data_IF_628597023742
#
_entry.id   IF_628597023742
#
_cell.length_a   1.000
_cell.length_b   1.000
_cell.length_c   1.000
_cell.angle_alpha   90.00
_cell.angle_beta   90.00
_cell.angle_gamma   90.00
#
_symmetry.space_group_name_H-M   'P 1'
#
loop_
_entity.id
_entity.type
_entity.pdbx_description
1 polymer ?
#
# COMPACT_ATOMS: atom_id res chain seq x y z
N UNK A 1 -38.86 24.72 37.86
CA UNK A 1 -39.09 23.48 36.30
C UNK A 1 -37.68 23.83 35.66
N UNK A 2 -36.79 22.70 35.84
CA UNK A 2 -35.35 22.21 35.33
C UNK A 2 -36.02 21.09 33.92
N UNK A 3 -35.36 21.55 32.90
CA UNK A 3 -35.66 20.75 31.68
C UNK A 3 -34.65 20.06 31.56
N UNK A 4 -34.98 19.07 32.03
CA UNK A 4 -33.54 17.88 31.87
C UNK A 4 -33.50 17.31 30.15
N UNK A 5 -32.17 17.63 29.86
CA UNK A 5 -32.10 17.36 28.67
C UNK A 5 -31.59 16.32 28.65
N UNK A 6 -31.86 15.61 28.27
CA UNK A 6 -30.75 13.62 28.04
C UNK A 6 -30.29 13.69 27.39
N UNK A 7 -28.31 13.78 27.21
CA UNK A 7 -27.71 13.44 26.38
C UNK A 7 -28.23 11.99 26.18
N UNK A 8 -28.58 11.65 25.03
CA UNK A 8 -28.32 10.31 24.02
C UNK A 8 -26.92 9.42 24.17
N UNK A 9 -26.29 9.38 24.95
CA UNK A 9 -25.08 8.56 24.76
C UNK A 9 -25.18 7.51 24.16
N UNK A 10 -24.66 7.26 22.90
CA UNK A 10 -24.57 6.18 22.07
C UNK A 10 -23.59 5.29 22.20
N UNK A 11 -23.68 4.48 23.22
CA UNK A 11 -22.86 3.36 24.02
C UNK A 11 -22.35 2.73 22.32
N UNK A 12 -20.71 2.81 21.91
CA UNK A 12 -20.54 1.99 20.99
C UNK A 12 -19.83 0.79 21.65
N UNK A 13 -20.82 -0.48 21.35
CA UNK A 13 -20.08 -1.51 21.83
C UNK A 13 -19.61 -2.51 21.04
N UNK A 14 -18.23 -3.41 20.96
CA UNK A 14 -17.16 -3.68 20.25
C UNK A 14 -17.92 -4.94 19.03
N UNK A 15 -17.72 -4.85 17.97
CA UNK A 15 -18.53 -5.61 16.93
C UNK A 15 -18.33 -7.05 17.18
N UNK A 16 -18.54 -7.53 18.11
CA UNK A 16 -18.84 -9.03 18.21
C UNK A 16 -17.56 -9.54 19.04
N UNK A 17 -17.01 -10.92 18.72
CA UNK A 17 -15.47 -10.84 19.52
C UNK A 17 -14.35 -10.63 19.01
N UNK A 18 -13.28 -10.70 19.32
CA UNK A 18 -12.10 -10.31 18.63
C UNK A 18 -11.54 -10.96 17.42
N UNK A 19 -11.95 -12.22 17.72
CA UNK A 19 -11.87 -13.12 16.28
C UNK A 19 -12.39 -12.98 15.20
N UNK A 20 -14.30 -12.52 15.54
CA UNK A 20 -14.60 -11.73 14.26
C UNK A 20 -14.56 -10.58 14.04
N UNK A 21 -13.68 -9.60 15.35
CA UNK A 21 -13.31 -8.18 14.34
C UNK A 21 -12.49 -8.45 13.52
N UNK A 22 -10.99 -9.25 14.28
CA UNK A 22 -10.02 -9.56 13.48
C UNK A 22 -10.20 -10.15 11.80
N UNK A 23 -11.63 -10.85 11.65
CA UNK A 23 -11.90 -11.06 10.45
C UNK A 23 -12.26 -9.86 9.52
N UNK A 24 -13.17 -9.35 10.52
CA UNK A 24 -13.74 -8.13 9.70
C UNK A 24 -12.55 -7.12 9.14
N UNK A 25 -11.68 -6.76 9.69
CA UNK A 25 -10.42 -6.03 9.30
C UNK A 25 -9.53 -6.75 8.26
N UNK A 26 -9.73 -8.15 8.26
CA UNK A 26 -9.11 -8.96 7.25
C UNK A 26 -9.71 -8.47 5.91
N UNK A 27 -10.98 -9.14 6.07
CA UNK A 27 -11.97 -8.36 4.79
C UNK A 27 -12.00 -7.48 4.04
N UNK A 28 -11.89 -6.25 5.25
CA UNK A 28 -11.37 -4.70 4.75
C UNK A 28 -10.40 -4.25 4.42
N UNK A 29 -9.29 -4.91 4.82
CA UNK A 29 -8.07 -4.65 4.30
C UNK A 29 -7.89 -5.40 2.99
N UNK A 30 -8.13 -6.66 2.88
CA UNK A 30 -8.30 -7.02 1.57
C UNK A 30 -9.57 -6.46 0.34
N UNK A 31 -10.34 -6.03 0.59
CA UNK A 31 -11.32 -4.91 0.15
C UNK A 31 -10.52 -3.73 -1.11
N UNK A 32 -9.96 -2.96 0.26
CA UNK A 32 -9.43 -1.66 0.23
C UNK A 32 -7.84 -2.14 0.07
N UNK A 33 -7.50 -2.86 -0.58
CA UNK A 33 -6.14 -2.96 -0.55
C UNK A 33 -5.66 -2.41 -2.05
N UNK A 34 -5.09 -1.38 -1.65
CA UNK A 34 -4.04 -0.36 -3.11
C UNK A 34 -3.29 -1.41 -3.62
N UNK A 35 -3.62 -1.33 -5.47
CA UNK A 35 -2.65 -2.28 -6.02
C UNK A 35 -1.34 -1.36 -6.08
N UNK A 36 -0.07 -2.04 -5.92
CA UNK A 36 1.17 -1.49 -5.80
C UNK A 36 1.88 -2.17 -7.34
N UNK A 37 2.69 -1.32 -7.48
CA UNK A 37 3.21 -0.74 -9.13
C UNK A 37 4.60 -0.31 -8.87
N UNK A 38 5.43 -0.39 -9.31
CA UNK A 38 7.22 -0.20 -9.74
C UNK A 38 6.96 0.76 -11.25
N UNK A 39 7.87 1.78 -10.73
CA UNK A 39 7.79 2.72 -12.26
C UNK A 39 9.52 2.93 -12.09
N UNK A 40 10.13 2.12 -13.14
CA UNK A 40 11.05 1.57 -13.02
C UNK A 40 12.08 2.57 -14.84
N UNK A 41 13.03 2.80 -14.26
CA UNK A 41 13.66 3.76 -15.23
C UNK A 41 14.28 3.01 -16.05
N UNK A 42 14.39 3.15 -17.70
CA UNK A 42 15.06 2.14 -18.64
C UNK A 42 16.15 3.02 -18.84
N UNK A 43 17.43 2.42 -18.84
CA UNK A 43 19.00 2.82 -19.38
C UNK A 43 19.29 2.13 -20.53
N UNK A 44 19.25 3.15 -21.46
CA UNK A 44 19.79 2.48 -22.81
C UNK A 44 18.50 1.82 -23.59
N UNK A 45 18.70 1.52 -24.92
CA UNK A 45 17.78 0.60 -25.41
C UNK A 45 17.41 -1.03 -24.89
N UNK A 46 17.06 -1.15 -23.58
CA UNK A 46 16.73 -2.22 -22.90
C UNK A 46 17.96 -2.72 -22.54
N UNK A 47 18.98 -2.05 -21.66
CA UNK A 47 20.28 -2.49 -21.29
C UNK A 47 20.70 -2.51 -20.39
N UNK A 48 19.53 -1.73 -19.12
CA UNK A 48 19.37 -1.71 -18.33
C UNK A 48 17.98 -1.27 -17.25
N UNK A 49 18.06 -1.41 -16.17
CA UNK A 49 16.89 -0.29 -15.70
C UNK A 49 16.80 -0.45 -13.96
N UNK A 50 16.41 0.39 -13.32
CA UNK A 50 16.38 0.84 -11.94
C UNK A 50 14.89 1.02 -11.37
N UNK A 51 14.27 0.29 -10.56
CA UNK A 51 13.23 1.19 -9.73
C UNK A 51 13.58 2.60 -9.34
N UNK A 52 12.96 3.67 -10.09
CA UNK A 52 12.88 4.79 -9.65
C UNK A 52 11.94 5.24 -8.61
N UNK A 53 10.49 4.25 -8.99
CA UNK A 53 9.61 4.41 -7.68
C UNK A 53 9.23 3.34 -7.62
N UNK A 54 8.68 2.76 -5.63
CA UNK A 54 7.10 2.29 -5.88
C UNK A 54 6.00 3.36 -5.84
N UNK A 55 4.86 2.43 -5.86
CA UNK A 55 3.49 3.11 -5.99
C UNK A 55 2.40 2.61 -5.62
N UNK A 56 1.22 2.90 -5.06
CA UNK A 56 -0.02 2.42 -4.68
C UNK A 56 -0.89 3.51 -4.94
N UNK A 57 -2.00 2.27 -5.61
CA UNK A 57 -2.94 3.09 -6.29
C UNK A 57 -3.88 2.68 -5.94
N UNK A 58 -4.69 3.75 -5.61
CA UNK A 58 -5.96 3.81 -4.88
C UNK A 58 -6.58 4.11 -6.34
N UNK A 59 -8.18 3.90 -5.07
CA UNK A 59 -9.36 4.23 -6.62
C UNK A 59 -9.36 5.73 -7.13
N UNK A 60 -8.99 6.60 -6.61
CA UNK A 60 -8.63 7.98 -6.90
C UNK A 60 -8.05 8.44 -6.82
N UNK A 61 -6.71 8.18 -6.41
CA UNK A 61 -5.62 8.54 -6.48
C UNK A 61 -4.21 7.45 -6.24
N UNK A 62 -3.05 7.96 -6.72
CA UNK A 62 -1.81 6.80 -6.50
C UNK A 62 -0.88 7.65 -5.42
N UNK A 63 -0.07 7.50 -4.88
CA UNK A 63 0.95 7.26 -4.02
C UNK A 63 2.32 6.84 -4.23
N UNK A 64 3.25 7.88 -4.59
CA UNK A 64 4.63 7.65 -5.02
C UNK A 64 5.29 7.69 -4.00
N UNK A 65 6.65 6.27 -3.90
CA UNK A 65 7.92 6.74 -3.13
C UNK A 65 8.94 6.54 -3.82
N UNK A 66 9.82 7.28 -4.00
CA UNK A 66 11.39 6.78 -4.60
C UNK A 66 11.78 5.59 -3.50
N UNK A 67 13.02 5.11 -4.06
CA UNK A 67 13.80 3.66 -3.67
C UNK A 67 14.42 4.56 -2.40
N UNK A 68 15.23 5.53 -2.65
CA UNK A 68 16.09 6.73 -1.61
C UNK A 68 15.35 7.19 -0.58
N UNK A 69 13.82 7.30 -0.72
CA UNK A 69 12.90 8.10 0.25
C UNK A 69 12.94 9.46 -0.05
N UNK A 70 13.75 10.18 -0.87
CA UNK A 70 14.28 11.43 -1.61
C UNK A 70 13.10 11.89 -1.99
N UNK A 71 12.27 11.29 -2.93
CA UNK A 71 11.14 11.49 -3.45
C UNK A 71 10.11 10.76 -3.19
N UNK A 72 8.79 11.54 -2.92
CA UNK A 72 7.09 11.00 -2.63
C UNK A 72 6.33 12.00 -3.15
N UNK A 73 5.54 11.54 -3.58
CA UNK A 73 3.99 12.81 -4.60
C UNK A 73 2.90 11.65 -4.66
N UNK A 74 1.78 12.53 -4.59
CA UNK A 74 0.45 11.94 -4.85
C UNK A 74 -0.09 12.56 -6.64
N UNK A 75 -0.55 11.42 -7.13
CA UNK A 75 -0.89 12.11 -8.29
C UNK A 75 -2.39 11.58 -8.55
N UNK A 76 -3.28 12.70 -9.32
CA UNK A 76 -4.44 11.37 -9.56
C UNK A 76 -4.68 10.56 -10.50
N UNK A 77 -3.84 9.63 -10.90
CA UNK A 77 -3.74 8.74 -11.62
C UNK A 77 -2.27 7.99 -11.77
N UNK A 78 -2.07 6.49 -11.84
CA UNK A 78 -0.39 6.04 -12.16
C UNK A 78 0.24 6.85 -13.40
N UNK A 79 -0.59 7.02 -14.84
CA UNK A 79 -0.61 7.55 -16.08
C UNK A 79 -0.51 8.98 -15.72
N UNK A 80 -0.73 9.79 -14.92
CA UNK A 80 -0.65 11.19 -14.23
C UNK A 80 1.23 11.07 -13.73
N UNK A 81 1.59 10.14 -12.65
CA UNK A 81 2.78 9.96 -11.89
C UNK A 81 3.55 9.35 -12.70
N UNK A 82 3.38 8.47 -13.87
CA UNK A 82 4.04 7.97 -14.88
C UNK A 82 4.87 9.10 -16.05
N UNK A 83 3.52 9.79 -16.20
CA UNK A 83 3.92 11.29 -17.70
C UNK A 83 5.07 12.26 -16.89
N UNK A 84 4.63 12.76 -15.31
CA UNK A 84 5.25 14.01 -14.90
C UNK A 84 6.64 13.50 -14.82
N UNK A 85 7.37 11.73 -13.95
CA UNK A 85 8.78 11.07 -13.93
C UNK A 85 9.00 10.97 -15.61
N UNK A 86 8.80 10.61 -16.95
CA UNK A 86 8.74 10.43 -18.02
C UNK A 86 9.38 11.86 -18.82
N UNK A 87 9.44 12.72 -18.16
CA UNK A 87 9.90 14.36 -18.70
C UNK A 87 11.18 14.13 -18.30
N UNK A 88 11.95 13.48 -17.58
CA UNK A 88 13.33 13.02 -17.02
C UNK A 88 13.99 11.96 -18.30
N UNK A 89 13.60 11.08 -17.68
CA UNK A 89 13.85 9.95 -17.74
C UNK A 89 13.30 8.50 -18.74
N UNK A 90 13.15 7.68 -19.49
CA UNK A 90 12.39 6.76 -20.25
C UNK A 90 11.53 6.21 -18.98
N UNK A 91 10.27 6.29 -18.60
CA UNK A 91 9.67 5.24 -17.30
C UNK A 91 9.28 4.14 -17.89
N UNK A 92 8.94 3.11 -17.78
CA UNK A 92 8.28 1.80 -17.35
C UNK A 92 7.14 1.68 -16.48
N UNK A 93 6.04 1.49 -16.38
CA UNK A 93 5.06 1.16 -15.45
C UNK A 93 4.76 -0.45 -15.88
N UNK A 94 5.37 -1.08 -14.33
CA UNK A 94 4.82 -2.42 -13.92
C UNK A 94 3.90 -2.51 -12.73
N UNK A 95 3.04 -3.68 -12.67
CA UNK A 95 2.65 -3.50 -11.69
C UNK A 95 2.89 -5.09 -11.16
N UNK A 96 2.39 -5.08 -9.83
CA UNK A 96 2.91 -6.47 -8.84
C UNK A 96 1.85 -6.95 -8.75
N UNK A 97 1.62 -8.24 -9.77
CA UNK A 97 0.64 -9.22 -9.54
C UNK A 97 1.00 -9.62 -7.86
N UNK A 98 -0.01 -9.38 -7.19
CA UNK A 98 0.07 -9.89 -5.78
C UNK A 98 -0.28 -11.73 -5.96
N UNK A 99 0.50 -12.92 -6.42
CA UNK A 99 0.66 -13.74 -6.33
C UNK A 99 1.82 -14.27 -5.49
N UNK A 100 2.14 -14.08 -4.35
CA UNK A 100 2.90 -14.83 -3.67
C UNK A 100 2.40 -14.60 -2.19
N UNK A 101 1.93 -16.07 -2.25
CA UNK A 101 1.74 -16.15 -0.40
C UNK A 101 2.99 -15.84 0.21
N UNK A 102 2.92 -14.80 1.56
CA UNK A 102 3.75 -14.95 2.44
C UNK A 102 4.64 -16.37 2.78
N UNK A 103 5.78 -16.64 2.39
CA UNK A 103 6.62 -17.73 2.52
C UNK A 103 6.30 -18.02 3.90
N UNK A 104 5.56 -18.49 4.95
CA UNK A 104 6.07 -18.89 6.11
C UNK A 104 7.57 -18.75 6.85
N UNK A 105 7.76 -17.95 7.63
CA UNK A 105 9.18 -17.16 8.09
C UNK A 105 9.38 -18.67 8.27
N UNK A 106 10.82 -19.67 8.04
CA UNK A 106 10.66 -21.17 8.28
C UNK A 106 11.36 -20.84 9.54
N UNK A 107 10.61 -21.59 10.83
CA UNK A 107 11.33 -21.78 12.26
C UNK A 107 12.86 -22.27 12.16
N UNK A 108 13.52 -21.60 11.23
CA UNK A 108 15.22 -22.36 11.59
C UNK A 108 16.18 -21.65 11.91
N UNK A 109 15.82 -20.27 13.02
CA UNK A 109 16.65 -19.27 13.09
C UNK A 109 16.78 -19.64 14.66
N UNK A 110 16.41 -20.95 15.18
CA UNK A 110 16.77 -21.41 16.66
C UNK A 110 18.39 -21.46 16.71
N UNK A 111 19.37 -20.74 17.11
CA UNK A 111 20.35 -21.24 18.22
C UNK A 111 21.51 -22.01 17.11
N UNK A 112 22.57 -20.95 17.07
CA UNK A 112 23.91 -22.10 17.12
C UNK A 112 24.34 -22.59 18.51
N UNK A 113 24.25 -24.01 18.30
CA UNK A 113 25.09 -24.98 19.34
C UNK A 113 26.24 -24.20 19.60
N UNK A 114 26.84 -23.91 20.60
CA UNK A 114 27.39 -24.23 21.52
C UNK A 114 27.60 -23.97 22.99
#
# INVERSE_FOLDING_TARGET
MTTSNAATGIVELPLGTEEEFAQLVAELVTDEAPRLFALVEEHGERVDGWILAWGMAFEDHVEIVGVDGGMRGSFPSVQRARWALSRRVKVRLVWVDTVAPLRPRSPSESAPEA
#
